data_IF_873826864154
#
_entry.id   IF_873826864154
#
_cell.length_a   1.000
_cell.length_b   1.000
_cell.length_c   1.000
_cell.angle_alpha   90.00
_cell.angle_beta   90.00
_cell.angle_gamma   90.00
#
_symmetry.space_group_name_H-M   'P 1'
#
loop_
_entity.id
_entity.type
_entity.pdbx_description
1 polymer ?
#
# COMPACT_ATOMS: atom_id res chain seq x y z
N UNK A 1 2.35 -12.80 -3.15
CA UNK A 1 1.20 -12.48 -3.39
C UNK A 1 0.29 -13.25 -2.15
N UNK A 2 0.06 -13.31 -0.81
CA UNK A 2 -0.93 -14.24 0.36
C UNK A 2 -2.21 -13.36 0.18
N UNK A 3 -3.30 -13.82 -0.13
CA UNK A 3 -4.36 -13.73 0.67
C UNK A 3 -4.83 -14.93 1.45
N UNK A 4 -4.90 -14.48 2.93
CA UNK A 4 -5.23 -15.17 4.14
C UNK A 4 -7.27 -15.43 3.87
N UNK A 5 -7.49 -16.65 3.37
CA UNK A 5 -9.03 -17.11 3.03
C UNK A 5 -9.88 -16.57 4.06
N UNK A 6 -9.39 -15.85 5.44
CA UNK A 6 -10.77 -15.71 6.61
C UNK A 6 -10.63 -14.20 6.45
N UNK A 7 -9.94 -13.34 5.66
CA UNK A 7 -9.85 -11.87 6.37
C UNK A 7 -9.33 -11.50 4.73
N UNK A 8 -9.91 -10.14 4.42
CA UNK A 8 -9.20 -8.98 3.10
C UNK A 8 -8.14 -8.88 4.06
N UNK A 9 -7.01 -9.41 4.14
CA UNK A 9 -5.90 -8.92 4.57
C UNK A 9 -4.99 -8.97 3.12
N UNK A 10 -4.21 -7.92 2.59
CA UNK A 10 -3.11 -8.28 1.67
C UNK A 10 -1.81 -8.06 2.72
N UNK A 11 -0.97 -9.14 2.18
CA UNK A 11 0.63 -8.74 2.58
C UNK A 11 1.78 -8.52 1.77
N UNK A 12 2.24 -8.19 1.63
CA UNK A 12 3.88 -8.67 0.85
C UNK A 12 5.00 -8.61 1.84
N UNK A 13 6.09 -9.22 1.73
CA UNK A 13 7.38 -8.79 2.20
C UNK A 13 7.76 -7.71 1.71
N UNK A 14 8.76 -7.24 2.51
CA UNK A 14 9.60 -6.25 2.43
C UNK A 14 10.33 -6.15 0.93
N UNK A 15 9.86 -5.40 0.04
CA UNK A 15 10.48 -5.05 -1.60
C UNK A 15 10.28 -3.61 -1.80
N UNK A 16 10.73 -2.95 -2.82
CA UNK A 16 10.59 -2.25 -3.85
C UNK A 16 10.36 -2.63 -4.88
N UNK A 17 9.78 -1.47 -6.01
CA UNK A 17 9.00 -2.13 -6.93
C UNK A 17 8.53 -1.04 -7.94
N UNK A 18 8.22 -0.39 -9.25
CA UNK A 18 7.67 0.46 -9.07
C UNK A 18 6.45 -0.43 -9.79
N UNK A 19 5.18 0.42 -8.76
CA UNK A 19 3.65 -0.34 -8.71
C UNK A 19 2.72 1.01 -9.93
N UNK A 20 2.08 0.45 -10.47
CA UNK A 20 0.95 1.44 -11.22
C UNK A 20 -0.06 1.13 -11.00
N UNK A 21 -1.23 1.68 -10.97
CA UNK A 21 -2.66 1.14 -10.35
C UNK A 21 -3.77 2.37 -11.02
N UNK A 22 -4.41 1.47 -11.78
CA UNK A 22 -5.38 2.07 -13.27
C UNK A 22 -6.80 2.40 -12.62
N UNK A 23 -6.88 2.60 -10.99
CA UNK A 23 -8.21 2.58 -10.28
C UNK A 23 -8.01 2.85 -8.94
N UNK A 24 -8.87 4.38 -8.66
CA UNK A 24 -8.51 4.17 -7.12
C UNK A 24 -8.72 2.81 -5.75
N UNK A 25 -7.53 2.98 -4.98
CA UNK A 25 -7.34 1.89 -4.13
C UNK A 25 -7.52 3.02 -2.93
N UNK A 26 -8.11 2.05 -1.73
CA UNK A 26 -8.32 2.61 -0.44
C UNK A 26 -7.61 1.47 0.27
N UNK A 27 -6.47 1.71 1.09
CA UNK A 27 -5.32 0.56 2.03
C UNK A 27 -5.67 1.17 3.42
N UNK A 28 -5.98 0.75 4.63
CA UNK A 28 -5.76 0.61 5.56
C UNK A 28 -4.41 -0.09 6.41
N UNK A 29 -3.04 0.38 6.87
CA UNK A 29 -2.34 -0.09 7.01
C UNK A 29 -2.07 -1.07 8.15
N UNK A 30 -2.40 -2.43 8.73
CA UNK A 30 -2.73 -3.11 9.60
C UNK A 30 -1.13 -3.60 10.07
N UNK A 31 -0.32 -3.52 9.44
CA UNK A 31 1.12 -3.91 10.23
C UNK A 31 2.18 -3.20 9.18
N UNK A 32 3.19 -2.94 9.51
CA UNK A 32 4.74 -2.84 9.12
C UNK A 32 4.74 -1.17 8.56
N UNK A 33 5.58 -0.84 7.75
CA UNK A 33 5.84 0.54 7.36
C UNK A 33 5.82 0.57 5.87
N UNK A 34 5.41 1.74 4.91
CA UNK A 34 5.34 1.50 3.56
C UNK A 34 5.93 2.89 3.38
N UNK A 35 6.67 2.99 2.08
CA UNK A 35 7.23 4.68 1.30
C UNK A 35 6.70 4.30 -0.16
N UNK A 36 6.39 5.26 -0.59
CA UNK A 36 5.97 5.46 -1.76
C UNK A 36 6.32 6.62 -2.38
N UNK A 37 6.73 6.69 -3.28
CA UNK A 37 7.68 7.76 -3.87
C UNK A 37 7.29 7.81 -5.01
N UNK A 38 6.07 8.67 -5.48
CA UNK A 38 5.56 9.26 -7.01
C UNK A 38 6.36 10.49 -7.02
N UNK A 39 7.11 10.31 -8.16
CA UNK A 39 7.82 11.16 -8.86
C UNK A 39 9.45 11.58 -8.26
N UNK A 40 9.14 13.10 -7.57
CA UNK A 40 10.28 12.95 -6.22
C UNK A 40 9.61 13.17 -5.27
N UNK A 41 8.23 13.01 -4.99
CA UNK A 41 7.62 13.59 -3.33
C UNK A 41 7.26 11.83 -2.73
N UNK A 42 8.18 11.85 -1.28
CA UNK A 42 8.17 10.39 -0.52
C UNK A 42 6.87 10.78 -0.26
N UNK A 43 5.91 10.04 0.68
CA UNK A 43 5.39 9.89 1.45
C UNK A 43 4.82 8.71 2.18
N UNK A 44 5.60 8.74 3.65
CA UNK A 44 5.72 7.65 4.48
C UNK A 44 4.56 7.01 5.04
N UNK A 45 3.64 5.94 5.51
CA UNK A 45 2.84 5.64 6.51
C UNK A 45 3.25 4.87 7.06
N UNK A 46 2.12 4.39 8.23
CA UNK A 46 2.59 3.47 9.27
C UNK A 46 1.27 2.76 9.95
N UNK A 47 1.58 1.82 10.62
CA UNK A 47 0.15 0.83 11.07
C UNK A 47 -0.72 2.10 11.72
N UNK A 48 -2.26 2.37 11.51
CA UNK A 48 -3.16 3.06 11.27
C UNK A 48 -3.64 3.51 10.75
N UNK A 49 -3.30 3.90 9.18
CA UNK A 49 -2.92 5.10 8.17
C UNK A 49 -4.05 4.41 7.39
N UNK A 50 -4.76 5.16 7.23
CA UNK A 50 -6.18 5.51 6.17
C UNK A 50 -5.51 5.97 4.63
N UNK A 51 -5.43 5.43 3.59
CA UNK A 51 -4.94 5.83 2.33
C UNK A 51 -5.98 5.72 1.64
N UNK A 52 -5.90 6.56 0.43
CA UNK A 52 -6.45 6.49 -0.89
C UNK A 52 -5.57 7.00 -2.14
N UNK A 53 -4.95 6.13 -2.84
CA UNK A 53 -4.45 6.39 -4.08
C UNK A 53 -5.28 6.55 -5.28
N UNK A 54 -5.38 7.62 -5.67
CA UNK A 54 -6.31 8.29 -6.51
C UNK A 54 -5.71 7.67 -7.83
N UNK A 55 -6.42 7.20 -8.91
CA UNK A 55 -5.94 6.89 -10.40
C UNK A 55 -4.60 7.67 -10.62
N UNK A 56 -3.48 7.12 -11.18
CA UNK A 56 -2.17 7.96 -11.47
C UNK A 56 -1.73 6.72 -12.64
#
# INVERSE_FOLDING_TARGET
>A
MMFDKRTLKWGCPPNKFPWTYDFKVTCYLLEGKVKVTPNSNSVEFSVGDLLCFLKG
#
